data_IF_258198233091
#
_entry.id   IF_258198233091
#
_cell.length_a   1.000
_cell.length_b   1.000
_cell.length_c   1.000
_cell.angle_alpha   90.00
_cell.angle_beta   90.00
_cell.angle_gamma   90.00
#
_symmetry.space_group_name_H-M   'P 1'
#
loop_
_entity.id
_entity.type
_entity.pdbx_description
1 polymer ?
#
# COMPACT_ATOMS: atom_id res chain seq x y z
N UNK A 1 10.29 -2.62 9.72
CA UNK A 1 9.38 -3.85 9.16
C UNK A 1 9.55 -4.69 8.44
N UNK A 2 9.25 -5.67 8.38
CA UNK A 2 9.20 -6.60 7.11
C UNK A 2 7.82 -6.85 6.34
N UNK A 3 7.80 -7.04 5.11
CA UNK A 3 6.40 -7.56 4.68
C UNK A 3 6.61 -8.94 4.08
N UNK A 4 6.28 -9.48 4.56
CA UNK A 4 6.06 -11.01 4.06
C UNK A 4 4.26 -11.40 3.95
N UNK A 5 4.51 -12.00 2.88
CA UNK A 5 2.63 -12.72 1.98
C UNK A 5 1.76 -11.82 1.31
N UNK A 6 0.39 -12.41 1.66
CA UNK A 6 -0.41 -11.60 0.97
C UNK A 6 -1.08 -10.33 1.74
N UNK A 7 -1.09 -9.05 1.35
CA UNK A 7 -1.49 -7.56 1.65
C UNK A 7 -2.49 -7.32 0.60
N UNK A 8 -3.60 -7.38 1.25
CA UNK A 8 -4.64 -7.28 0.94
C UNK A 8 -5.53 -5.62 0.57
N UNK A 9 -5.39 -5.12 -0.72
CA UNK A 9 -5.61 -3.69 -0.62
C UNK A 9 -7.28 -3.55 -0.91
N UNK A 10 -8.03 -3.90 0.60
CA UNK A 10 -9.46 -4.12 0.83
C UNK A 10 -10.14 -2.75 0.53
N UNK A 11 -11.76 -3.92 -0.74
CA UNK A 11 -12.30 -2.47 -1.12
C UNK A 11 -13.25 -1.92 0.22
N UNK A 12 -14.17 -0.92 -0.44
CA UNK A 12 -14.89 -0.26 0.14
C UNK A 12 -16.42 0.01 0.12
N UNK A 13 -17.17 -1.34 0.98
CA UNK A 13 -18.16 -1.12 -0.14
C UNK A 13 -19.37 -0.24 0.49
N UNK A 14 -20.33 0.29 -0.21
CA UNK A 14 -21.22 1.50 -0.04
C UNK A 14 -22.54 0.76 -0.44
N UNK A 15 -23.58 1.72 0.80
CA UNK A 15 -25.12 1.46 0.17
C UNK A 15 -25.49 2.48 -0.75
N UNK A 16 -26.79 2.12 -1.02
CA UNK A 16 -27.44 2.89 -2.20
C UNK A 16 -27.73 4.42 -1.94
N UNK A 17 -27.50 5.19 -0.95
CA UNK A 17 -26.76 6.42 -0.67
C UNK A 17 -25.47 7.00 -0.28
N UNK A 18 -24.40 5.87 -0.92
CA UNK A 18 -23.78 6.37 -1.13
C UNK A 18 -22.35 6.34 0.30
N UNK A 19 -23.42 6.09 1.59
CA UNK A 19 -22.52 5.92 2.79
C UNK A 19 -21.79 4.55 2.87
N UNK A 20 -20.58 4.42 3.75
CA UNK A 20 -19.91 3.60 4.00
C UNK A 20 -20.98 2.68 4.27
N UNK A 21 -20.38 1.08 4.15
CA UNK A 21 -21.43 -0.21 4.50
C UNK A 21 -20.73 -0.62 5.18
N UNK A 22 -20.22 0.06 7.02
CA UNK A 22 -19.64 -0.79 7.60
C UNK A 22 -19.66 -2.01 8.30
N UNK A 23 -21.12 -2.83 8.32
CA UNK A 23 -21.18 -4.00 8.36
C UNK A 23 -21.33 -5.06 7.43
N UNK A 24 -20.76 -4.72 6.10
CA UNK A 24 -20.09 -5.30 4.65
C UNK A 24 -18.66 -5.65 4.89
N UNK A 25 -18.45 -4.34 5.16
CA UNK A 25 -16.91 -4.30 5.26
C UNK A 25 -16.52 -4.89 6.67
N UNK A 26 -17.54 -5.00 7.99
CA UNK A 26 -16.41 -5.88 8.95
C UNK A 26 -16.91 -7.86 8.78
N UNK A 27 -17.85 -8.33 7.19
CA UNK A 27 -17.49 -9.24 6.90
C UNK A 27 -16.77 -9.57 6.25
N UNK A 28 -16.78 -8.72 4.77
CA UNK A 28 -15.41 -8.31 4.21
C UNK A 28 -14.05 -8.83 5.12
N UNK A 29 -13.37 -7.67 5.99
CA UNK A 29 -12.17 -8.09 7.31
C UNK A 29 -11.66 -9.59 7.37
N UNK A 30 -13.40 -10.31 8.02
CA UNK A 30 -13.32 -11.44 8.77
C UNK A 30 -12.72 -12.64 7.50
N UNK A 31 -13.41 -12.29 6.80
CA UNK A 31 -13.45 -13.11 5.49
C UNK A 31 -11.61 -13.25 5.15
N UNK A 32 -10.99 -12.11 4.60
CA UNK A 32 -9.64 -12.40 4.61
C UNK A 32 -8.31 -12.32 6.03
N UNK A 33 -9.48 -12.06 7.11
CA UNK A 33 -8.38 -12.57 7.84
C UNK A 33 -8.32 -14.09 8.47
N UNK A 34 -9.63 -14.67 7.79
CA UNK A 34 -10.00 -16.29 8.10
C UNK A 34 -9.55 -17.19 7.19
N UNK A 35 -8.89 -16.11 5.80
CA UNK A 35 -8.42 -16.65 4.73
C UNK A 35 -6.70 -16.78 4.90
N UNK A 36 -6.09 -16.17 6.14
CA UNK A 36 -4.83 -16.15 6.10
C UNK A 36 -3.76 -14.93 5.22
N UNK A 37 -4.43 -13.94 5.17
CA UNK A 37 -4.06 -12.87 4.35
C UNK A 37 -2.79 -12.18 5.73
N UNK A 38 -1.82 -11.48 4.85
CA UNK A 38 -0.84 -11.23 6.33
C UNK A 38 -1.33 -10.22 6.75
N UNK A 39 -2.18 -9.01 5.77
CA UNK A 39 -2.10 -7.71 6.01
C UNK A 39 -3.53 -7.00 5.24
N UNK A 40 -3.43 -6.23 6.16
CA UNK A 40 -5.37 -5.14 4.86
C UNK A 40 -4.50 -3.89 4.71
N UNK A 41 -4.62 -3.26 4.16
CA UNK A 41 -3.92 -1.95 3.06
C UNK A 41 -5.60 -1.26 3.45
N UNK A 42 -5.74 0.09 3.86
CA UNK A 42 -6.90 0.51 3.83
C UNK A 42 -6.36 1.98 3.38
N UNK A 43 -7.41 2.65 2.11
CA UNK A 43 -7.44 3.75 1.33
C UNK A 43 -6.55 3.79 0.35
N UNK A 44 -6.25 2.33 -0.10
CA UNK A 44 -5.78 2.00 -1.57
C UNK A 44 -6.21 2.63 -2.69
N UNK A 45 -6.22 2.37 -3.47
CA UNK A 45 -7.16 2.78 -4.84
C UNK A 45 -8.34 1.83 -5.39
N UNK A 46 -7.85 0.59 -4.65
CA UNK A 46 -8.70 -0.63 -4.52
C UNK A 46 -10.23 -0.42 -3.51
N UNK A 47 -9.76 0.50 -2.78
CA UNK A 47 -10.85 1.19 -1.42
C UNK A 47 -11.56 2.30 -1.83
N UNK A 48 -11.02 3.17 -2.82
CA UNK A 48 -11.49 4.11 -4.12
C UNK A 48 -11.53 5.04 -2.84
N UNK A 49 -10.21 5.54 -2.29
CA UNK A 49 -9.48 6.50 -1.14
C UNK A 49 -10.37 7.98 -1.98
N UNK A 50 -10.11 8.15 -3.27
CA UNK A 50 -10.17 9.16 -4.17
C UNK A 50 -11.39 9.74 -4.66
N UNK A 51 -12.55 8.78 -3.94
CA UNK A 51 -13.99 8.77 -3.55
C UNK A 51 -14.46 9.54 -2.02
N UNK A 52 -13.48 9.42 -1.22
CA UNK A 52 -13.62 9.54 -0.12
C UNK A 52 -13.92 10.89 0.86
N UNK A 53 -14.18 11.68 1.29
CA UNK A 53 -14.29 12.77 2.06
C UNK A 53 -12.88 12.42 3.24
N UNK A 54 -12.34 13.71 3.70
CA UNK A 54 -11.63 13.07 4.75
C UNK A 54 -11.95 12.67 6.49
N UNK A 55 -12.94 13.00 6.36
CA UNK A 55 -13.68 11.99 7.28
C UNK A 55 -14.51 11.01 7.35
N UNK A 56 -14.48 10.44 6.18
CA UNK A 56 -15.00 9.00 5.84
C UNK A 56 -13.52 8.28 6.36
N UNK A 57 -12.33 8.67 5.96
CA UNK A 57 -11.25 7.96 5.94
C UNK A 57 -10.04 7.59 7.44
N UNK A 58 -11.22 9.21 7.86
CA UNK A 58 -10.43 8.82 9.77
C UNK A 58 -11.52 8.10 9.82
N UNK A 59 -12.77 7.99 9.96
CA UNK A 59 -13.57 6.58 10.41
C UNK A 59 -13.44 5.58 10.09
N UNK A 60 -13.15 5.43 8.78
CA UNK A 60 -12.60 4.29 8.03
C UNK A 60 -11.30 3.95 8.59
N UNK A 61 -10.53 4.26 9.08
CA UNK A 61 -9.27 4.06 10.22
C UNK A 61 -9.20 3.85 11.05
N UNK A 62 -10.36 4.01 11.64
CA UNK A 62 -10.82 3.84 13.56
C UNK A 62 -11.58 2.63 13.31
N UNK A 63 -12.07 2.23 12.48
CA UNK A 63 -13.07 1.54 12.38
C UNK A 63 -12.31 -0.07 12.13
N UNK A 64 -11.20 0.03 11.01
CA UNK A 64 -10.45 -0.97 10.30
C UNK A 64 -9.70 -1.47 11.51
N UNK A 65 -8.92 -0.42 11.86
CA UNK A 65 -7.77 -0.61 13.27
C UNK A 65 -8.48 -1.35 14.31
N UNK A 66 -9.86 -1.02 15.06
CA UNK A 66 -10.54 -1.87 15.91
C UNK A 66 -10.95 -3.10 15.74
N UNK A 67 -11.69 -3.62 13.89
CA UNK A 67 -12.01 -4.84 13.42
C UNK A 67 -10.82 -5.33 13.43
N UNK A 68 -9.81 -5.27 12.43
CA UNK A 68 -8.12 -6.04 12.47
C UNK A 68 -7.97 -6.38 14.00
N UNK A 69 -7.87 -5.88 14.76
CA UNK A 69 -7.62 -5.68 16.61
C UNK A 69 -6.34 -6.89 16.27
N UNK A 70 -5.16 -6.13 15.64
CA UNK A 70 -4.13 -6.57 15.92
C UNK A 70 -3.58 -8.09 15.07
N UNK A 71 -5.34 -8.51 14.47
CA UNK A 71 -4.37 -9.92 13.60
C UNK A 71 -3.83 -10.32 12.54
N UNK A 72 -3.88 -8.97 12.04
CA UNK A 72 -3.16 -9.00 11.09
C UNK A 72 -2.18 -7.64 10.65
N UNK A 73 -1.37 -7.49 10.06
CA UNK A 73 -0.84 -5.94 10.14
C UNK A 73 -1.68 -5.31 9.28
N UNK A 74 -1.73 -3.73 9.66
CA UNK A 74 -2.64 -2.83 9.37
C UNK A 74 -2.07 -1.45 8.35
N UNK A 75 -2.03 -1.30 7.20
CA UNK A 75 -1.57 -0.51 6.59
C UNK A 75 -2.59 0.69 6.35
N UNK A 76 -1.83 1.85 6.27
CA UNK A 76 -2.98 3.14 5.68
C UNK A 76 -2.16 4.05 4.59
N UNK A 77 -3.21 3.64 3.36
CA UNK A 77 -2.54 4.64 2.20
C UNK A 77 -3.09 6.29 2.58
N UNK A 78 -2.13 6.96 2.25
CA UNK A 78 -2.32 8.04 2.49
C UNK A 78 -2.16 9.21 1.45
N UNK A 79 -2.48 8.64 0.20
CA UNK A 79 -2.87 8.92 -0.88
C UNK A 79 -4.03 10.47 -1.03
N UNK A 80 -3.19 11.38 -1.57
CA UNK A 80 -4.48 13.08 -1.70
C UNK A 80 -3.51 13.54 -2.69
N UNK A 81 -4.06 14.31 -3.45
CA UNK A 81 -3.32 15.79 -4.05
C UNK A 81 -2.63 16.31 -3.62
N UNK A 82 -3.13 17.16 -2.75
CA UNK A 82 -2.24 18.08 -1.64
C UNK A 82 -1.57 17.43 -0.70
N UNK A 83 -0.11 17.71 -0.37
CA UNK A 83 0.83 17.30 0.34
C UNK A 83 0.37 17.24 1.78
N UNK A 84 -0.42 18.54 2.27
CA UNK A 84 -0.51 18.16 3.67
C UNK A 84 -1.71 17.38 4.09
N UNK A 85 -2.73 17.82 2.90
CA UNK A 85 -3.41 16.06 3.37
C UNK A 85 -3.07 15.03 3.56
N UNK A 86 -2.05 14.82 2.67
CA UNK A 86 -1.04 13.07 2.87
C UNK A 86 -0.72 13.73 4.66
N UNK A 87 -0.27 14.66 4.96
CA UNK A 87 0.19 14.73 5.95
C UNK A 87 -0.75 14.37 7.25
N UNK A 88 -1.75 14.95 7.19
CA UNK A 88 -2.72 14.26 7.88
C UNK A 88 -3.56 13.42 8.13
N UNK A 89 -3.54 12.71 6.75
CA UNK A 89 -3.74 11.00 6.73
C UNK A 89 -2.34 10.25 7.65
N UNK A 90 -1.58 10.62 7.49
CA UNK A 90 -0.23 9.83 7.89
C UNK A 90 -0.08 10.04 9.65
N UNK A 91 -0.52 11.28 9.92
CA UNK A 91 -0.67 11.23 11.23
C UNK A 91 -1.78 11.20 11.97
N UNK A 92 -3.08 10.28 11.21
CA UNK A 92 -3.91 10.07 11.97
C UNK A 92 -3.69 8.41 11.78
N UNK A 93 -2.74 8.35 10.91
CA UNK A 93 -2.72 6.98 10.71
C UNK A 93 -1.69 6.21 11.94
N UNK A 94 -1.03 7.09 12.42
CA UNK A 94 -0.10 7.24 14.06
C UNK A 94 -1.10 7.22 14.99
N UNK A 95 -2.41 7.88 15.06
CA UNK A 95 -2.95 8.09 16.33
C UNK A 95 -3.83 6.86 16.24
N UNK A 96 -4.62 6.07 15.31
CA UNK A 96 -5.06 5.07 15.64
C UNK A 96 -4.35 3.85 15.47
N UNK A 97 -2.69 4.18 15.75
CA UNK A 97 -2.20 2.59 15.81
C UNK A 97 -1.71 1.83 14.51
N UNK A 98 -2.16 2.15 12.79
CA UNK A 98 -1.34 1.57 11.86
C UNK A 98 0.02 1.34 12.11
N UNK A 99 0.64 -0.10 11.84
CA UNK A 99 1.86 -0.54 11.44
C UNK A 99 2.76 -0.18 10.58
N UNK A 100 2.16 0.53 9.30
CA UNK A 100 2.57 1.14 8.17
C UNK A 100 1.88 2.04 7.55
N UNK A 101 2.37 2.59 6.87
CA UNK A 101 1.95 3.82 5.41
C UNK A 101 2.05 3.13 4.32
N UNK A 102 0.95 3.17 3.39
CA UNK A 102 1.45 3.00 1.89
C UNK A 102 1.35 4.39 1.04
N UNK A 103 2.79 4.85 1.01
CA UNK A 103 2.97 6.44 0.27
C UNK A 103 2.83 6.29 -1.37
N UNK A 104 2.36 6.76 -2.10
CA UNK A 104 2.28 6.93 -3.46
C UNK A 104 2.09 8.63 -4.16
N UNK A 105 2.20 8.55 -5.33
CA UNK A 105 2.41 9.88 -5.96
C UNK A 105 1.10 10.47 -5.87
N UNK A 106 1.42 11.99 -5.40
CA UNK A 106 0.31 13.24 -5.66
C UNK A 106 -0.47 12.52 -7.19
N UNK A 107 -1.68 12.31 -7.36
CA UNK A 107 -2.35 11.70 -8.38
C UNK A 107 -2.70 13.29 -9.13
N UNK A 108 -2.64 12.96 -10.72
CA UNK A 108 -3.16 14.44 -11.32
C UNK A 108 -2.05 15.12 -11.72
N UNK A 109 -1.41 15.93 -10.97
CA UNK A 109 -0.65 16.65 -11.05
C UNK A 109 0.76 16.61 -11.81
N UNK A 110 1.16 15.46 -11.59
CA UNK A 110 2.76 15.00 -12.83
C UNK A 110 3.92 15.75 -12.24
N UNK A 111 3.89 15.46 -10.91
CA UNK A 111 5.28 16.16 -10.05
C UNK A 111 7.04 16.00 -10.56
N UNK A 112 7.82 16.45 -10.61
CA UNK A 112 9.14 15.88 -10.72
C UNK A 112 9.46 14.69 -9.82
N UNK A 113 10.42 13.85 -10.25
CA UNK A 113 10.61 12.77 -9.33
C UNK A 113 11.20 13.56 -8.12
N UNK A 114 12.15 14.56 -8.17
CA UNK A 114 12.20 15.54 -6.77
C UNK A 114 11.16 15.70 -5.82
N UNK A 115 10.06 16.39 -6.80
CA UNK A 115 8.92 16.94 -5.94
C UNK A 115 8.54 15.94 -5.13
N UNK A 116 7.93 14.63 -5.48
CA UNK A 116 7.72 12.86 -5.38
C UNK A 116 8.38 13.24 -3.95
N UNK A 117 9.67 12.68 -4.46
CA UNK A 117 11.01 12.57 -3.20
C UNK A 117 10.38 13.52 -2.03
N UNK A 118 10.14 14.49 -1.86
CA UNK A 118 9.87 15.79 -1.29
C UNK A 118 8.46 15.52 -0.28
N UNK A 119 7.72 15.22 -1.31
CA UNK A 119 6.34 14.82 -0.83
C UNK A 119 6.20 13.57 0.61
N UNK A 120 6.90 12.39 -0.04
CA UNK A 120 6.91 11.29 0.57
C UNK A 120 7.85 11.47 1.79
N UNK A 121 9.00 12.43 1.95
CA UNK A 121 9.64 12.76 3.32
C UNK A 121 9.12 13.60 3.79
N UNK A 122 8.28 14.36 3.67
CA UNK A 122 7.31 15.12 4.40
C UNK A 122 6.17 14.26 5.23
N UNK A 123 5.71 13.23 4.63
CA UNK A 123 4.73 12.04 5.08
C UNK A 123 5.93 11.77 5.99
N UNK A 124 6.76 10.98 5.57
CA UNK A 124 7.74 10.35 6.81
C UNK A 124 7.85 10.77 8.11
N UNK A 125 8.43 12.39 7.58
CA UNK A 125 8.90 13.11 8.96
C UNK A 125 7.68 13.45 9.85
N UNK A 126 6.43 13.29 9.23
CA UNK A 126 5.40 13.82 10.29
C UNK A 126 4.56 12.35 10.60
N UNK A 127 4.66 10.89 10.25
CA UNK A 127 4.50 9.62 11.08
C UNK A 127 5.78 8.99 11.52
N UNK A 128 6.75 8.61 10.98
CA UNK A 128 8.04 7.98 11.70
C UNK A 128 7.37 6.76 11.62
N UNK A 129 6.70 6.26 11.02
CA UNK A 129 6.18 4.76 10.70
C UNK A 129 6.97 3.92 9.44
N UNK A 130 7.11 2.96 9.40
CA UNK A 130 7.64 2.24 8.22
C UNK A 130 6.52 2.44 7.15
N UNK A 131 7.17 2.56 5.93
CA UNK A 131 6.53 3.06 4.64
C UNK A 131 6.90 1.89 3.42
N UNK A 132 5.72 1.51 3.07
CA UNK A 132 5.47 1.11 1.93
C UNK A 132 5.59 2.19 0.92
N UNK A 133 6.92 2.28 -0.29
CA UNK A 133 5.93 3.29 -1.42
C UNK A 133 5.38 2.79 -2.64
N UNK A 134 4.29 3.30 -3.39
CA UNK A 134 3.93 2.42 -4.29
C UNK A 134 4.10 3.38 -5.50
N UNK A 135 4.37 2.74 -6.55
CA UNK A 135 5.18 3.17 -7.71
C UNK A 135 3.81 2.34 -8.84
N UNK A 136 3.08 3.30 -9.31
CA UNK A 136 2.32 2.82 -10.18
C UNK A 136 1.89 3.95 -11.68
N UNK A 137 2.89 4.57 -12.43
CA UNK A 137 2.81 5.47 -13.38
C UNK A 137 1.66 5.54 -14.26
N UNK A 138 1.02 4.45 -14.65
CA UNK A 138 -0.14 4.00 -15.22
C UNK A 138 -1.29 4.87 -14.67
N UNK A 139 -1.19 5.45 -13.69
CA UNK A 139 -1.94 6.04 -12.76
C UNK A 139 -1.81 7.51 -12.38
N UNK A 140 -0.34 7.43 -11.84
CA UNK A 140 0.12 8.77 -11.39
C UNK A 140 0.67 9.66 -12.20
N UNK A 141 1.15 9.31 -13.39
CA UNK A 141 1.76 10.01 -14.70
C UNK A 141 3.43 10.30 -14.05
N UNK A 142 3.65 9.60 -13.18
CA UNK A 142 4.97 9.55 -12.65
C UNK A 142 5.80 8.59 -11.80
N UNK A 143 6.76 8.04 -12.74
CA UNK A 143 7.41 6.62 -11.87
C UNK A 143 8.68 7.34 -10.57
N UNK A 144 8.48 6.40 -9.94
CA UNK A 144 9.01 6.55 -8.72
C UNK A 144 10.78 6.01 -9.24
N UNK A 145 11.43 6.71 -10.14
CA UNK A 145 12.40 6.39 -11.13
C UNK A 145 14.09 6.34 -9.93
N UNK A 146 15.24 6.30 -10.40
CA UNK A 146 16.57 6.40 -9.10
C UNK A 146 16.80 7.80 -9.17
N UNK A 147 16.36 8.57 -9.26
CA UNK A 147 16.59 10.31 -8.63
C UNK A 147 15.64 9.85 -7.24
N UNK A 148 14.22 9.71 -7.66
CA UNK A 148 13.55 9.66 -6.24
C UNK A 148 13.96 8.79 -5.36
N UNK A 149 14.34 7.74 -5.60
CA UNK A 149 15.16 6.43 -4.94
C UNK A 149 16.25 6.52 -4.20
N UNK A 150 17.09 7.35 -4.81
CA UNK A 150 18.24 7.94 -3.84
C UNK A 150 18.28 9.07 -3.41
N UNK A 151 17.29 10.06 -3.01
CA UNK A 151 16.85 11.20 -2.39
C UNK A 151 15.92 10.39 -1.12
N UNK A 152 15.02 9.58 -1.22
CA UNK A 152 14.69 9.05 0.29
C UNK A 152 15.36 7.57 0.68
N UNK A 153 16.08 7.33 0.03
CA UNK A 153 17.12 5.82 0.56
C UNK A 153 18.05 6.35 1.88
N UNK A 154 17.79 7.37 2.12
CA UNK A 154 18.30 8.35 3.16
C UNK A 154 17.66 7.76 4.67
N UNK A 155 16.59 7.34 4.48
CA UNK A 155 15.53 7.63 5.41
C UNK A 155 15.07 5.78 5.60
N UNK A 156 15.68 5.20 6.84
CA UNK A 156 15.21 4.02 7.09
C UNK A 156 13.50 3.10 7.09
N UNK A 157 12.70 4.54 7.27
CA UNK A 157 11.58 3.89 7.37
C UNK A 157 10.76 3.88 5.62
N UNK A 158 11.40 3.93 4.43
CA UNK A 158 11.34 3.86 3.49
C UNK A 158 12.02 2.17 3.13
N UNK A 159 11.08 1.60 3.92
CA UNK A 159 11.77 -0.27 4.05
C UNK A 159 11.54 -1.10 2.80
N UNK A 160 10.08 -1.12 1.99
CA UNK A 160 9.14 -1.61 0.71
C UNK A 160 9.06 -0.34 -0.43
N UNK A 161 9.05 -1.34 -1.56
CA UNK A 161 8.03 -0.40 -2.61
C UNK A 161 6.95 -1.42 -3.35
N UNK A 162 6.03 -1.17 -3.10
CA UNK A 162 4.84 -1.91 -4.28
C UNK A 162 5.19 -1.44 -6.01
N UNK A 163 5.48 -2.06 -6.58
CA UNK A 163 5.87 -1.93 -7.35
C UNK A 163 4.17 -2.46 -8.71
N UNK A 164 4.16 -1.18 -9.54
CA UNK A 164 2.62 -1.86 -10.25
C UNK A 164 2.90 -1.06 -11.57
N UNK A 165 4.59 -0.33 -12.28
CA UNK A 165 4.43 -0.02 -13.48
C UNK A 165 4.18 -0.77 -14.44
N UNK A 166 4.21 -2.48 -14.62
CA UNK A 166 4.01 -3.23 -15.28
C UNK A 166 5.56 -4.06 -15.97
N UNK A 167 6.90 -2.80 -15.91
CA UNK A 167 7.71 -3.03 -16.31
C UNK A 167 9.03 -4.25 -15.96
N UNK A 168 8.89 -5.03 -16.64
CA UNK A 168 9.82 -6.56 -15.62
C UNK A 168 11.22 -6.27 -15.45
N UNK A 169 11.86 -5.08 -16.30
CA UNK A 169 12.94 -4.72 -16.04
C UNK A 169 13.14 -3.52 -15.04
N UNK A 170 12.24 -3.56 -14.56
CA UNK A 170 12.28 -2.54 -13.21
C UNK A 170 12.69 -3.53 -11.89
N UNK A 171 11.99 -4.18 -12.01
CA UNK A 171 11.75 -5.87 -11.05
C UNK A 171 13.62 -6.08 -10.93
N UNK A 172 14.01 -6.22 -11.76
CA UNK A 172 15.61 -6.62 -12.06
C UNK A 172 16.86 -5.08 -11.55
N UNK A 173 15.82 -4.20 -11.56
CA UNK A 173 17.02 -2.55 -11.21
C UNK A 173 16.66 -2.83 -9.58
N UNK A 174 15.27 -2.56 -9.06
CA UNK A 174 15.19 -2.62 -7.76
C UNK A 174 15.91 -3.98 -6.97
N UNK A 175 16.07 -5.31 -6.97
CA UNK A 175 15.86 -6.16 -6.95
C UNK A 175 17.87 -6.20 -6.46
N UNK A 176 18.41 -5.78 -7.96
CA UNK A 176 20.08 -5.50 -7.97
C UNK A 176 20.33 -4.48 -6.85
N UNK A 177 19.85 -3.24 -7.42
CA UNK A 177 20.53 -1.48 -7.00
C UNK A 177 20.10 -0.95 -6.20
N UNK A 178 18.41 -1.61 -5.46
CA UNK A 178 17.95 -1.23 -4.18
C UNK A 178 17.73 -2.14 -3.10
N UNK A 179 18.43 -3.73 -2.76
CA UNK A 179 18.53 -4.18 -2.14
C UNK A 179 17.70 -4.22 -0.80
N UNK A 180 17.99 -2.99 0.04
CA UNK A 180 17.99 -2.01 0.95
C UNK A 180 15.99 -1.51 0.99
N UNK A 181 15.43 -1.99 -0.14
CA UNK A 181 13.82 -1.34 -0.24
C UNK A 181 13.66 -2.57 -1.28
N UNK A 182 12.68 -3.15 0.24
CA UNK A 182 11.81 -4.45 -0.11
C UNK A 182 11.22 -4.71 -1.37
N UNK A 183 11.52 -4.95 -2.59
CA UNK A 183 10.65 -5.33 -3.51
C UNK A 183 9.50 -6.10 -3.02
N UNK A 184 8.32 -5.33 -3.45
CA UNK A 184 6.70 -6.23 -3.11
C UNK A 184 6.28 -6.02 -4.61
N UNK A 185 5.43 -7.35 -4.91
CA UNK A 185 4.56 -7.48 -6.03
C UNK A 185 3.25 -6.55 -5.99
N UNK A 186 3.19 -5.73 -7.01
CA UNK A 186 2.00 -4.70 -7.37
C UNK A 186 0.93 -5.03 -8.73
N UNK A 187 1.42 -6.18 -9.55
CA UNK A 187 0.84 -6.58 -10.46
C UNK A 187 0.83 -8.15 -10.57
N UNK A 188 -0.86 -8.39 -10.34
CA UNK A 188 -0.64 -9.71 -10.35
C UNK A 188 -0.45 -10.77 -11.00
N UNK A 189 -0.84 -10.34 -12.63
CA UNK A 189 -0.38 -10.98 -13.36
C UNK A 189 1.35 -11.10 -13.69
N UNK A 190 2.52 -10.55 -12.60
CA UNK A 190 3.59 -10.57 -13.21
C UNK A 190 4.50 -11.36 -11.78
N UNK A 191 3.20 -11.78 -11.08
CA UNK A 191 3.21 -12.21 -9.31
C UNK A 191 4.89 -13.51 -8.99
N UNK A 192 4.72 -14.19 -10.58
CA UNK A 192 5.96 -15.12 -10.63
C UNK A 192 7.34 -14.70 -10.95
N UNK A 193 7.57 -13.66 -11.40
CA UNK A 193 8.72 -12.53 -11.90
C UNK A 193 9.40 -11.77 -10.58
N UNK A 194 8.33 -11.62 -9.91
CA UNK A 194 8.83 -10.48 -8.89
C UNK A 194 9.08 -11.90 -7.21
N UNK A 195 8.53 -13.00 -7.07
CA UNK A 195 8.86 -13.45 -6.06
C UNK A 195 10.25 -14.81 -6.89
N UNK A 196 10.61 -14.42 -8.24
CA UNK A 196 11.74 -15.27 -8.70
C UNK A 196 12.89 -14.19 -8.78
N UNK A 197 12.34 -12.99 -8.57
CA UNK A 197 13.61 -11.89 -8.05
C UNK A 197 13.57 -11.22 -6.57
N UNK A 198 13.32 -11.92 -5.55
CA UNK A 198 13.36 -12.11 -4.06
C UNK A 198 11.91 -11.42 -3.72
N UNK A 199 10.88 -10.74 -3.99
CA UNK A 199 10.07 -10.14 -3.55
C UNK A 199 9.31 -11.32 -2.61
N UNK A 200 9.14 -10.67 -1.26
CA UNK A 200 8.72 -11.50 0.13
C UNK A 200 7.19 -10.98 0.14
N UNK A 201 6.47 -9.84 -0.29
CA UNK A 201 5.35 -9.94 -0.07
C UNK A 201 4.77 -9.16 -1.49
N UNK A 202 3.24 -9.33 -1.76
CA UNK A 202 2.21 -9.60 -2.89
C UNK A 202 1.05 -7.81 -2.04
N UNK A 203 1.07 -6.94 -2.74
CA UNK A 203 -0.15 -6.42 -2.49
C UNK A 203 -1.19 -7.13 -3.40
N UNK A 204 -1.94 -7.47 -3.45
CA UNK A 204 -2.72 -8.37 -4.14
C UNK A 204 -4.29 -7.69 -4.40
N UNK A 205 -4.43 -7.43 -5.22
CA UNK A 205 -5.90 -6.92 -5.63
C UNK A 205 -7.01 -8.07 -5.33
N UNK A 206 -7.21 -9.01 -6.32
CA UNK A 206 -7.27 -10.43 -6.33
C UNK A 206 -7.82 -11.03 -4.60
N UNK A 207 -6.73 -10.84 -4.16
CA UNK A 207 -7.26 -11.50 -2.63
C UNK A 207 -8.84 -11.14 -1.99
N UNK A 208 -8.98 -10.18 -2.55
CA UNK A 208 -10.60 -9.37 -1.92
C UNK A 208 -11.59 -10.31 -2.17
N UNK A 209 -11.21 -11.26 -3.36
CA UNK A 209 -12.54 -12.22 -3.85
C UNK A 209 -11.55 -13.87 -3.82
N UNK A 210 -10.25 -13.45 -3.97
CA UNK A 210 -10.08 -15.76 -3.89
C UNK A 210 -8.35 -15.34 -3.23
N UNK A 211 -9.23 -14.87 -1.73
CA UNK A 211 -7.78 -14.98 -0.88
C UNK A 211 -6.78 -16.47 -0.97
N UNK A 212 -7.43 -17.71 -0.78
CA UNK A 212 -6.89 -18.83 -0.95
C UNK A 212 -5.61 -18.88 -1.52
N UNK A 213 -6.09 -18.59 -3.01
CA UNK A 213 -5.86 -19.28 -4.35
C UNK A 213 -4.17 -18.22 -4.34
N UNK A 214 -3.75 -16.93 -4.31
CA UNK A 214 -3.09 -16.53 -4.46
C UNK A 214 -2.07 -16.60 -3.06
N UNK A 215 -2.88 -16.73 -1.60
CA UNK A 215 -2.03 -17.60 -0.55
C UNK A 215 -1.43 -18.86 -0.89
N UNK A 216 -1.90 -19.46 -1.87
CA UNK A 216 -1.51 -20.65 -2.06
C UNK A 216 0.22 -20.73 -2.80
N UNK A 217 -0.12 -20.28 -4.44
CA UNK A 217 0.45 -19.14 -4.68
C UNK A 217 1.58 -18.82 -4.39
N UNK A 218 1.76 -17.72 -3.20
CA UNK A 218 2.41 -17.06 -3.12
C UNK A 218 3.64 -18.64 -2.05
N UNK A 219 2.71 -19.23 -1.07
CA UNK A 219 3.80 -20.34 -0.54
C UNK A 219 3.99 -21.14 -1.37
N UNK A 220 3.61 -21.46 -2.88
CA UNK A 220 4.64 -21.84 -3.61
C UNK A 220 5.57 -21.78 -3.97
N UNK A 221 5.61 -20.01 -3.89
CA UNK A 221 6.91 -19.18 -4.85
C UNK A 221 7.78 -18.52 -4.11
N UNK A 222 7.30 -17.79 -2.90
CA UNK A 222 8.11 -17.46 -2.24
C UNK A 222 9.12 -18.29 -0.85
N UNK A 223 9.99 -18.96 -1.78
CA UNK A 223 10.58 -20.14 -0.85
C UNK A 223 12.05 -19.47 -0.28
#
# INVERSE_FOLDING_TARGET
>A
MKFEGIYTPIVTPYRNDFSIDYERLSEVVEFLIEAGVSGIISAGTTGEYYAQTMQERFDLMAFLHKQINGRVSYIVGTGAIRTEESIEYARQAVEVGADALLVATPPYAVPTEREVALHALAIDRAANLPIMLYNYPGRMGVNMGEEFLDRVGRSANFCAIKESSGDVNRIHTLARDYPHIQLSCGMDDQALEFFAWGARSWVCAGSNFAPEIHIAMYRACAV
#
